data_IF_331159055946
#
_entry.id   IF_331159055946
#
_cell.length_a   1.000
_cell.length_b   1.000
_cell.length_c   1.000
_cell.angle_alpha   90.00
_cell.angle_beta   90.00
_cell.angle_gamma   90.00
#
_symmetry.space_group_name_H-M   'P 1'
#
loop_
_entity.id
_entity.type
_entity.pdbx_description
1 polymer ?
#
# COMPACT_ATOMS: atom_id res chain seq x y z
N UNK A 1 9.85 22.79 23.41
CA UNK A 1 8.37 23.10 22.92
C UNK A 1 7.79 25.00 22.41
N UNK A 2 8.95 25.55 22.40
CA UNK A 2 8.35 26.56 21.61
C UNK A 2 9.03 26.29 20.00
N UNK A 3 9.60 25.70 19.57
CA UNK A 3 9.92 25.42 17.93
C UNK A 3 9.34 24.50 17.31
N UNK A 4 8.34 23.95 17.81
CA UNK A 4 7.60 23.36 17.25
C UNK A 4 6.30 24.00 17.03
N UNK A 5 6.26 24.69 17.49
CA UNK A 5 5.38 25.90 17.27
C UNK A 5 4.93 26.75 15.82
N UNK A 6 6.34 27.59 15.81
CA UNK A 6 7.43 27.91 15.25
C UNK A 6 7.03 27.76 13.85
N UNK A 7 7.78 26.20 13.96
CA UNK A 7 7.40 25.18 12.52
C UNK A 7 6.12 24.53 11.87
N UNK A 8 4.82 24.60 13.07
CA UNK A 8 3.69 24.61 12.44
C UNK A 8 2.88 25.70 11.96
N UNK A 9 3.38 27.04 12.55
CA UNK A 9 2.93 28.34 11.87
C UNK A 9 3.66 28.55 10.21
N UNK A 10 4.99 28.39 10.31
CA UNK A 10 5.53 28.69 9.54
C UNK A 10 5.09 27.63 8.42
N UNK A 11 4.57 26.38 8.30
CA UNK A 11 3.79 25.50 7.74
C UNK A 11 2.52 25.90 7.14
N UNK A 12 1.57 26.06 8.20
CA UNK A 12 0.24 26.56 7.81
C UNK A 12 0.25 27.80 7.15
N UNK A 13 0.92 29.26 7.27
CA UNK A 13 1.03 30.32 6.28
C UNK A 13 1.55 30.01 4.76
N UNK A 14 2.52 28.81 4.57
CA UNK A 14 3.09 28.46 3.46
C UNK A 14 1.53 27.70 2.61
N UNK A 15 1.06 26.75 3.57
CA UNK A 15 -0.27 25.91 2.67
C UNK A 15 -1.14 27.12 2.88
N UNK A 16 -1.87 28.50 3.30
CA UNK A 16 -2.48 29.37 2.75
C UNK A 16 -2.11 30.31 1.62
N UNK A 17 -1.12 30.36 1.73
CA UNK A 17 -0.53 31.30 0.10
C UNK A 17 -0.19 30.24 -1.07
N UNK A 18 0.03 29.19 -0.65
CA UNK A 18 -0.11 28.56 -2.01
C UNK A 18 -1.54 28.28 -2.30
N UNK A 19 -2.49 27.90 -1.52
CA UNK A 19 -3.91 27.51 -2.03
C UNK A 19 -4.32 29.07 -2.55
N UNK A 20 -4.34 30.07 -1.69
CA UNK A 20 -4.35 30.96 -2.31
C UNK A 20 -3.98 31.65 -4.04
N UNK A 21 -2.95 31.34 -4.20
CA UNK A 21 -2.03 31.72 -5.67
C UNK A 21 -1.96 30.62 -6.37
N UNK A 22 -3.52 28.99 -6.54
CA UNK A 22 -3.69 28.68 -7.12
C UNK A 22 -5.17 29.13 -7.42
N UNK A 23 -5.71 29.53 -6.87
CA UNK A 23 -7.29 30.46 -6.55
C UNK A 23 -6.92 31.77 -7.83
N UNK A 24 -6.02 32.25 -7.53
CA UNK A 24 -5.60 33.49 -8.38
C UNK A 24 -5.42 33.18 -9.96
N UNK A 25 -4.59 32.25 -9.83
CA UNK A 25 -4.15 31.67 -11.32
C UNK A 25 -4.98 30.64 -12.25
N UNK A 26 -5.92 30.33 -11.12
CA UNK A 26 -7.08 29.45 -12.32
C UNK A 26 -8.39 30.56 -12.76
N UNK A 27 -8.47 31.74 -11.69
CA UNK A 27 -9.86 32.81 -12.19
C UNK A 27 -8.62 33.70 -13.44
N UNK A 28 -6.90 34.33 -12.89
CA UNK A 28 -6.54 34.87 -14.17
C UNK A 28 -6.53 33.48 -15.21
N UNK A 29 -6.56 32.36 -15.55
CA UNK A 29 -6.70 31.40 -16.70
C UNK A 29 -7.77 31.34 -17.47
N UNK A 30 -9.17 31.59 -16.43
CA UNK A 30 -10.26 32.02 -16.84
C UNK A 30 -10.85 33.11 -17.50
N UNK A 31 -10.29 34.10 -17.16
CA UNK A 31 -10.37 35.28 -18.05
C UNK A 31 -9.46 35.38 -18.89
N UNK A 32 -8.74 35.27 -18.73
CA UNK A 32 -7.43 35.28 -20.03
C UNK A 32 -8.30 34.64 -21.07
N UNK A 33 -9.18 33.29 -20.65
CA UNK A 33 -9.47 32.63 -22.13
C UNK A 33 -10.50 33.58 -22.32
N UNK A 34 -11.47 34.10 -21.70
CA UNK A 34 -12.72 34.69 -22.26
C UNK A 34 -12.45 35.54 -22.68
N UNK A 35 -11.52 36.17 -22.74
CA UNK A 35 -10.69 37.27 -23.28
C UNK A 35 -10.50 37.22 -24.30
N UNK A 36 -9.38 36.13 -24.75
CA UNK A 36 -8.82 35.66 -25.71
C UNK A 36 -9.87 35.10 -26.78
N UNK A 37 -11.36 34.49 -26.19
CA UNK A 37 -12.09 33.82 -27.03
C UNK A 37 -13.05 35.11 -27.78
N UNK A 38 -13.52 36.22 -26.63
CA UNK A 38 -13.86 37.62 -27.36
C UNK A 38 -13.11 38.21 -28.22
N UNK A 39 -11.71 38.23 -27.82
CA UNK A 39 -11.12 38.65 -29.12
C UNK A 39 -11.34 38.33 -30.19
N UNK A 40 -11.20 36.92 -30.19
CA UNK A 40 -11.62 36.27 -31.73
C UNK A 40 -12.79 36.55 -32.52
N UNK A 41 -14.12 36.49 -32.11
CA UNK A 41 -14.90 36.42 -32.05
C UNK A 41 -15.44 38.28 -32.87
N UNK A 42 -14.55 38.93 -31.98
CA UNK A 42 -13.97 40.40 -32.37
C UNK A 42 -13.44 40.85 -33.58
N UNK A 43 -12.55 39.81 -34.01
CA UNK A 43 -11.92 39.99 -34.86
C UNK A 43 -12.99 39.17 -36.07
N UNK A 44 -13.48 38.46 -36.23
CA UNK A 44 -14.63 37.44 -36.61
C UNK A 44 -15.24 38.66 -37.46
N UNK A 45 -15.84 39.74 -36.74
CA UNK A 45 -17.18 40.74 -36.84
C UNK A 45 -16.76 41.46 -37.55
N UNK A 46 -15.42 42.12 -37.34
CA UNK A 46 -14.67 42.84 -37.63
C UNK A 46 -14.26 43.05 -39.49
N UNK A 47 -13.87 41.75 -39.30
CA UNK A 47 -13.51 41.02 -41.03
C UNK A 47 -15.25 41.32 -41.50
N UNK A 48 -15.86 40.93 -41.20
CA UNK A 48 -17.60 40.64 -41.51
C UNK A 48 -17.97 42.04 -42.38
N UNK A 49 -18.11 42.63 -41.31
CA UNK A 49 -18.21 44.67 -41.45
C UNK A 49 -17.53 44.62 -42.12
N UNK A 50 -16.05 44.83 -42.92
CA UNK A 50 -15.25 45.17 -43.34
C UNK A 50 -15.53 44.65 -44.92
N UNK A 51 -16.05 43.56 -45.32
CA UNK A 51 -16.17 42.77 -46.48
C UNK A 51 -17.76 43.16 -46.78
N UNK A 52 -18.14 43.92 -46.23
CA UNK A 52 -19.76 44.19 -46.43
C UNK A 52 -19.94 45.54 -46.54
N UNK A 53 -18.71 46.38 -46.97
CA UNK A 53 -18.53 48.02 -46.76
C UNK A 53 -18.76 48.80 -45.97
N UNK A 54 -18.96 47.99 -44.53
CA UNK A 54 -19.85 48.91 -43.21
C UNK A 54 -17.77 49.42 -42.42
N UNK A 55 -17.84 50.84 -41.99
CA UNK A 55 -16.83 51.07 -41.46
C UNK A 55 -16.94 51.44 -39.95
N UNK A 56 -16.72 50.46 -39.26
CA UNK A 56 -16.62 50.28 -38.04
C UNK A 56 -15.56 50.99 -37.01
N UNK A 57 -15.14 51.65 -35.99
CA UNK A 57 -13.92 51.65 -35.47
C UNK A 57 -13.83 50.16 -34.80
N UNK A 58 -12.53 49.46 -34.56
CA UNK A 58 -12.48 48.65 -34.17
C UNK A 58 -12.53 48.09 -32.54
N UNK A 59 -12.26 49.59 -31.87
CA UNK A 59 -12.19 49.35 -30.54
C UNK A 59 -13.32 49.32 -30.19
N UNK A 60 -14.39 49.59 -30.81
CA UNK A 60 -16.04 49.31 -30.76
C UNK A 60 -16.64 48.16 -30.74
N UNK A 61 -15.99 47.38 -31.69
CA UNK A 61 -16.56 45.99 -32.00
C UNK A 61 -15.69 45.03 -30.69
N UNK A 62 -14.48 45.18 -30.69
CA UNK A 62 -13.86 44.42 -29.10
C UNK A 62 -14.42 45.01 -27.85
N UNK A 63 -14.40 45.96 -27.84
CA UNK A 63 -15.16 46.28 -26.61
C UNK A 63 -16.76 45.83 -26.18
N UNK A 64 -17.57 45.76 -27.07
CA UNK A 64 -18.97 44.68 -27.10
C UNK A 64 -18.43 43.47 -26.89
N UNK A 65 -17.86 42.86 -27.99
CA UNK A 65 -17.37 41.78 -27.44
C UNK A 65 -16.38 40.74 -25.94
N UNK A 66 -15.68 41.97 -26.25
CA UNK A 66 -15.16 41.72 -23.89
C UNK A 66 -16.15 41.95 -23.06
N UNK A 67 -17.15 42.66 -23.23
CA UNK A 67 -17.55 43.03 -22.01
C UNK A 67 -18.74 41.35 -22.05
N UNK A 68 -19.88 41.31 -23.51
CA UNK A 68 -20.29 40.10 -23.88
C UNK A 68 -19.44 38.57 -23.17
N UNK A 69 -17.99 38.72 -23.88
CA UNK A 69 -17.92 36.92 -23.64
C UNK A 69 -17.38 37.14 -22.07
N UNK A 70 -16.61 38.05 -21.40
CA UNK A 70 -16.27 38.01 -19.84
C UNK A 70 -17.34 37.68 -19.10
N UNK A 71 -18.89 38.34 -19.09
CA UNK A 71 -19.54 37.45 -18.31
C UNK A 71 -19.28 36.20 -18.12
N UNK A 72 -18.70 35.26 -19.16
CA UNK A 72 -18.73 33.90 -19.02
C UNK A 72 -17.26 33.44 -17.98
N UNK A 73 -16.25 34.38 -17.48
CA UNK A 73 -15.40 34.37 -16.39
C UNK A 73 -16.14 34.34 -15.30
N UNK A 74 -17.11 35.09 -14.92
CA UNK A 74 -18.24 34.97 -13.47
C UNK A 74 -18.84 33.57 -13.34
N UNK A 75 -19.70 33.60 -15.08
CA UNK A 75 -20.01 32.40 -14.63
C UNK A 75 -19.98 30.75 -14.89
N UNK A 76 -18.77 30.90 -15.62
CA UNK A 76 -17.53 29.45 -14.86
C UNK A 76 -17.78 29.12 -13.99
N UNK A 77 -16.70 29.73 -12.77
CA UNK A 77 -16.43 29.36 -11.51
C UNK A 77 -18.44 28.35 -10.83
N UNK A 78 -19.31 29.57 -11.48
CA UNK A 78 -20.64 29.36 -10.92
C UNK A 78 -20.88 27.96 -11.58
N UNK A 79 -20.94 27.37 -12.69
CA UNK A 79 -21.21 26.51 -13.59
C UNK A 79 -20.47 25.19 -12.59
N UNK A 80 -19.31 25.40 -12.75
CA UNK A 80 -18.36 24.44 -12.20
C UNK A 80 -18.47 23.95 -10.66
N UNK A 81 -19.15 24.39 -9.50
CA UNK A 81 -19.78 24.62 -8.35
C UNK A 81 -20.94 23.76 -8.42
N UNK A 82 -21.96 24.53 -10.01
CA UNK A 82 -23.05 23.24 -9.90
C UNK A 82 -22.81 22.14 -10.07
N UNK A 83 -22.14 22.18 -11.23
CA UNK A 83 -21.46 20.40 -11.39
C UNK A 83 -20.94 19.66 -10.42
N UNK A 84 -20.42 20.28 -9.78
CA UNK A 84 -19.69 19.99 -8.28
C UNK A 84 -20.84 19.41 -7.33
N UNK A 85 -21.91 20.36 -7.05
CA UNK A 85 -22.87 20.42 -5.95
C UNK A 85 -24.12 18.97 -6.79
N UNK A 86 -24.21 18.67 -7.76
CA UNK A 86 -25.27 18.23 -8.83
C UNK A 86 -24.44 17.02 -9.69
N UNK A 87 -23.68 16.33 -9.05
CA UNK A 87 -23.16 15.27 -10.26
C UNK A 87 -24.21 14.74 -11.07
N UNK A 88 -23.43 14.38 -12.64
CA UNK A 88 -24.43 13.80 -13.49
C UNK A 88 -23.77 12.37 -12.96
N UNK A 89 -24.38 11.25 -11.72
CA UNK A 89 -24.45 9.69 -11.39
C UNK A 89 -25.34 9.09 -11.97
N UNK A 90 -24.36 7.70 -12.25
CA UNK A 90 -25.23 6.88 -12.84
C UNK A 90 -26.52 6.23 -12.77
N UNK A 91 -26.70 6.65 -11.02
CA UNK A 91 -27.95 6.19 -10.41
C UNK A 91 -29.37 7.46 -10.70
N UNK A 92 -29.18 8.42 -11.06
CA UNK A 92 -29.97 9.88 -11.45
C UNK A 92 -29.62 10.16 -11.95
N UNK A 93 -29.33 9.97 -12.99
CA UNK A 93 -28.73 10.80 -14.13
C UNK A 93 -29.62 11.68 -14.57
N UNK A 94 -30.57 11.25 -15.26
CA UNK A 94 -31.44 12.32 -15.69
C UNK A 94 -31.93 13.54 -14.51
N UNK A 95 -31.65 13.15 -13.56
CA UNK A 95 -32.32 14.43 -12.70
C UNK A 95 -31.33 15.67 -12.75
N UNK A 96 -30.24 15.17 -12.76
CA UNK A 96 -28.82 15.65 -12.50
C UNK A 96 -28.58 16.68 -14.11
N UNK A 97 -28.74 16.16 -15.28
CA UNK A 97 -29.33 16.73 -16.49
C UNK A 97 -30.74 17.35 -16.69
N UNK A 98 -31.93 16.90 -16.18
CA UNK A 98 -32.76 17.85 -16.09
C UNK A 98 -32.33 19.33 -15.24
N UNK A 99 -32.16 19.20 -14.22
CA UNK A 99 -31.38 20.53 -13.14
C UNK A 99 -30.22 21.08 -14.09
N UNK A 100 -29.46 20.48 -14.82
CA UNK A 100 -28.62 21.41 -15.52
C UNK A 100 -28.62 21.88 -16.66
N UNK A 101 -30.22 21.47 -17.25
CA UNK A 101 -30.67 21.86 -18.68
C UNK A 101 -31.52 23.20 -17.93
N UNK A 102 -32.30 23.15 -16.78
CA UNK A 102 -32.89 24.34 -16.19
C UNK A 102 -31.73 25.05 -15.98
N UNK A 103 -31.05 25.17 -15.07
CA UNK A 103 -29.78 25.93 -14.73
C UNK A 103 -29.40 26.92 -15.95
N UNK A 104 -28.90 25.72 -17.07
CA UNK A 104 -28.20 26.36 -18.54
C UNK A 104 -28.91 27.46 -18.99
N UNK A 105 -30.49 26.82 -18.80
CA UNK A 105 -31.47 28.09 -19.34
C UNK A 105 -31.63 29.25 -19.32
N UNK A 106 -31.60 29.01 -17.44
CA UNK A 106 -32.10 30.22 -17.01
C UNK A 106 -30.52 31.36 -16.97
N UNK A 107 -29.49 30.72 -16.66
CA UNK A 107 -28.28 31.28 -17.12
C UNK A 107 -28.08 32.13 -18.35
N UNK A 108 -28.90 31.13 -19.68
CA UNK A 108 -28.47 31.82 -21.04
C UNK A 108 -29.29 32.98 -21.20
N UNK A 109 -30.59 32.54 -20.48
CA UNK A 109 -31.86 33.73 -20.76
C UNK A 109 -31.46 35.25 -19.57
N UNK A 110 -30.85 34.73 -18.83
CA UNK A 110 -30.91 36.16 -18.04
C UNK A 110 -29.14 36.51 -18.79
N UNK A 111 -27.86 35.80 -19.03
CA UNK A 111 -27.39 36.61 -20.05
C UNK A 111 -27.64 37.32 -21.31
N UNK A 112 -28.64 36.93 -22.21
CA UNK A 112 -29.10 37.34 -23.47
C UNK A 112 -30.08 38.39 -22.91
N UNK A 113 -31.02 38.59 -21.65
CA UNK A 113 -31.52 39.86 -20.82
C UNK A 113 -30.54 40.57 -20.96
N UNK A 114 -30.01 40.68 -19.95
CA UNK A 114 -27.95 41.37 -19.64
C UNK A 114 -27.56 42.51 -21.07
N UNK A 115 -27.44 41.25 -21.88
CA UNK A 115 -26.70 42.10 -23.21
C UNK A 115 -27.63 42.89 -23.72
N UNK A 116 -29.21 42.62 -24.11
CA UNK A 116 -29.84 43.03 -24.97
C UNK A 116 -29.99 44.66 -24.33
N UNK A 117 -30.16 44.50 -22.39
CA UNK A 117 -30.22 45.93 -22.15
C UNK A 117 -29.12 46.71 -22.28
N UNK A 118 -27.67 45.92 -22.24
CA UNK A 118 -27.14 46.89 -22.49
C UNK A 118 -26.59 47.07 -23.80
N UNK A 119 -26.53 46.48 -24.60
CA UNK A 119 -26.67 47.09 -26.40
C UNK A 119 -27.23 47.76 -26.83
N UNK A 120 -28.81 48.22 -25.97
CA UNK A 120 -29.13 49.35 -26.02
C UNK A 120 -29.30 50.47 -25.73
N UNK A 121 -28.50 50.03 -24.20
CA UNK A 121 -28.01 51.49 -23.36
C UNK A 121 -26.91 52.14 -24.43
N UNK A 122 -25.82 51.28 -24.80
CA UNK A 122 -24.74 51.55 -25.66
C UNK A 122 -25.54 52.00 -26.84
N UNK A 123 -26.06 51.80 -27.41
CA UNK A 123 -26.55 52.04 -29.07
C UNK A 123 -28.16 52.37 -28.54
N UNK A 124 -28.48 54.08 -28.51
CA UNK A 124 -29.64 54.62 -28.17
C UNK A 124 -30.15 54.51 -30.00
N UNK A 125 -31.53 54.05 -30.06
CA UNK A 125 -31.83 53.30 -31.32
C UNK A 125 -32.97 54.70 -31.64
N UNK A 126 -33.19 54.92 -32.97
CA UNK A 126 -33.78 55.83 -33.78
C UNK A 126 -35.57 55.31 -33.38
N UNK A 127 -36.36 55.94 -33.17
CA UNK A 127 -38.17 55.73 -32.41
C UNK A 127 -38.63 54.54 -33.47
N UNK A 128 -38.15 54.27 -35.01
CA UNK A 128 -38.41 53.64 -35.91
C UNK A 128 -38.01 52.13 -35.50
N UNK A 129 -37.05 51.61 -34.32
CA UNK A 129 -36.12 50.62 -34.41
C UNK A 129 -37.25 49.50 -33.58
N UNK A 130 -36.75 48.11 -33.78
CA UNK A 130 -37.74 47.34 -32.74
C UNK A 130 -37.74 47.66 -31.75
N UNK A 131 -38.68 47.18 -31.03
CA UNK A 131 -39.33 47.22 -29.44
C UNK A 131 -37.84 46.57 -28.78
N UNK A 132 -38.17 46.70 -27.43
CA UNK A 132 -36.73 45.61 -26.83
C UNK A 132 -36.75 44.73 -26.95
N UNK A 133 -38.69 43.83 -26.88
CA UNK A 133 -38.94 42.73 -26.89
C UNK A 133 -38.53 41.94 -28.33
N UNK A 134 -38.95 42.51 -29.26
CA UNK A 134 -38.36 42.05 -30.50
C UNK A 134 -36.98 41.68 -30.40
N UNK A 135 -36.13 42.91 -30.33
CA UNK A 135 -34.65 42.99 -30.20
C UNK A 135 -34.60 41.44 -29.52
N UNK A 136 -35.23 41.47 -28.23
CA UNK A 136 -34.73 40.55 -26.87
C UNK A 136 -34.69 38.86 -27.70
N UNK A 137 -36.14 38.46 -28.48
CA UNK A 137 -36.72 37.61 -28.98
C UNK A 137 -35.62 36.90 -30.37
N UNK A 138 -34.97 38.05 -30.99
CA UNK A 138 -33.97 37.84 -31.89
C UNK A 138 -32.95 37.41 -31.40
N UNK A 139 -32.41 38.20 -30.31
CA UNK A 139 -31.43 37.01 -29.72
C UNK A 139 -30.88 36.06 -28.66
N UNK A 140 -32.30 36.10 -28.15
CA UNK A 140 -32.46 34.55 -27.82
C UNK A 140 -32.42 33.59 -28.70
N UNK A 141 -33.14 33.69 -29.91
CA UNK A 141 -33.10 32.64 -31.13
C UNK A 141 -31.77 32.45 -31.62
N UNK A 142 -30.86 33.37 -31.08
CA UNK A 142 -29.37 33.38 -31.62
C UNK A 142 -28.73 32.83 -30.33
N UNK A 143 -28.48 33.21 -29.79
CA UNK A 143 -27.37 33.23 -28.38
C UNK A 143 -27.74 31.61 -27.56
N UNK A 144 -29.12 31.49 -27.13
CA UNK A 144 -29.41 30.53 -26.29
C UNK A 144 -28.64 28.92 -27.00
N UNK A 145 -28.56 28.71 -28.23
CA UNK A 145 -28.36 27.59 -28.67
C UNK A 145 -26.84 27.11 -28.19
N UNK A 146 -25.91 28.62 -28.38
CA UNK A 146 -24.72 28.72 -28.08
C UNK A 146 -23.94 28.96 -26.84
N UNK A 147 -25.27 29.63 -25.92
CA UNK A 147 -25.11 29.48 -24.56
C UNK A 147 -25.32 28.39 -23.61
N UNK A 148 -26.16 27.46 -24.21
CA UNK A 148 -26.30 26.09 -23.82
C UNK A 148 -24.93 24.94 -24.45
N UNK A 149 -24.47 25.54 -25.23
CA UNK A 149 -23.36 24.52 -25.71
C UNK A 149 -22.09 25.02 -24.88
N UNK A 150 -21.64 26.19 -24.80
CA UNK A 150 -20.83 26.79 -23.22
C UNK A 150 -20.80 26.06 -22.36
N UNK A 151 -22.35 26.28 -21.64
CA UNK A 151 -22.68 25.45 -20.27
C UNK A 151 -22.06 24.08 -20.36
N UNK A 152 -22.48 23.33 -21.20
CA UNK A 152 -22.18 22.20 -20.84
C UNK A 152 -21.17 21.62 -21.79
N UNK A 153 -20.33 22.81 -22.54
CA UNK A 153 -18.74 22.44 -22.38
C UNK A 153 -18.18 22.21 -20.68
N UNK A 154 -18.54 23.68 -20.40
CA UNK A 154 -18.14 23.94 -19.03
C UNK A 154 -17.75 22.66 -18.43
N UNK A 155 -19.34 22.14 -18.03
CA UNK A 155 -19.73 20.84 -17.45
C UNK A 155 -18.62 19.64 -17.43
N UNK A 156 -18.66 19.59 -18.74
CA UNK A 156 -18.08 18.38 -19.27
C UNK A 156 -16.63 18.67 -19.14
N UNK A 157 -16.10 19.45 -19.15
CA UNK A 157 -14.82 19.57 -18.76
C UNK A 157 -14.30 19.73 -17.36
N UNK A 158 -15.31 20.32 -16.35
CA UNK A 158 -15.39 20.25 -14.81
C UNK A 158 -15.05 18.73 -14.83
N UNK A 159 -16.31 17.86 -15.51
CA UNK A 159 -16.41 16.40 -15.22
C UNK A 159 -14.74 15.75 -15.35
N UNK A 160 -14.63 15.69 -16.66
CA UNK A 160 -13.01 15.28 -17.06
C UNK A 160 -11.99 15.35 -16.13
N UNK A 161 -11.63 16.95 -15.64
CA UNK A 161 -10.71 17.27 -14.84
C UNK A 161 -11.06 16.21 -13.50
N UNK A 162 -12.09 16.25 -13.07
CA UNK A 162 -12.46 15.79 -11.47
C UNK A 162 -12.28 13.93 -11.79
N UNK A 163 -12.67 13.46 -12.70
CA UNK A 163 -12.30 11.80 -13.18
C UNK A 163 -11.16 11.72 -13.05
N UNK A 164 -10.84 12.94 -13.78
CA UNK A 164 -9.12 12.55 -13.85
C UNK A 164 -8.01 12.44 -12.91
N UNK A 165 -8.46 13.68 -11.65
CA UNK A 165 -7.55 13.41 -10.38
C UNK A 165 -7.88 12.73 -9.74
N UNK A 166 -9.62 11.99 -9.71
CA UNK A 166 -9.57 10.82 -9.27
C UNK A 166 -9.09 9.25 -9.56
N UNK A 167 -8.60 9.53 -10.45
CA UNK A 167 -8.18 8.50 -11.11
C UNK A 167 -7.06 8.47 -10.92
N UNK A 168 -6.03 9.40 -11.14
CA UNK A 168 -4.55 10.15 -10.35
C UNK A 168 -4.53 9.13 -8.93
N UNK A 169 -5.21 9.46 -8.20
CA UNK A 169 -5.41 9.33 -6.39
C UNK A 169 -5.55 8.32 -6.24
N UNK A 170 -6.48 7.33 -7.09
CA UNK A 170 -6.37 5.48 -6.97
C UNK A 170 -5.44 4.95 -7.50
N UNK A 171 -4.76 5.57 -8.54
CA UNK A 171 -3.45 5.28 -9.36
C UNK A 171 -2.42 4.89 -8.36
N UNK A 172 -2.21 6.50 -7.47
CA UNK A 172 -1.48 6.38 -6.84
C UNK A 172 -1.34 5.72 -5.11
N UNK A 173 -2.67 5.35 -5.04
CA UNK A 173 -3.08 4.91 -3.48
C UNK A 173 -2.65 3.26 -3.86
N UNK A 174 -3.49 2.68 -5.43
CA UNK A 174 -2.74 1.21 -5.65
C UNK A 174 -1.35 0.93 -5.17
N UNK A 175 -0.40 1.71 -6.69
CA UNK A 175 0.69 1.84 -5.85
C UNK A 175 1.73 1.98 -4.62
N UNK A 176 1.16 2.72 -3.58
CA UNK A 176 1.24 2.60 -2.49
C UNK A 176 1.27 1.78 -1.26
N UNK A 177 -0.28 1.24 -1.58
CA UNK A 177 -0.47 -0.16 -1.14
C UNK A 177 0.21 -1.27 -1.69
N UNK A 178 0.43 -1.67 -2.94
CA UNK A 178 1.98 -2.75 -3.72
C UNK A 178 3.43 -2.41 -3.04
N UNK A 179 3.46 -1.30 -2.55
CA UNK A 179 4.94 -1.09 -1.87
C UNK A 179 4.90 -1.25 -0.15
N UNK A 180 3.77 -0.76 -0.01
CA UNK A 180 3.64 -1.40 1.70
C UNK A 180 3.59 -3.25 1.61
N UNK A 181 2.72 -3.95 0.56
CA UNK A 181 2.73 -5.28 1.22
C UNK A 181 4.43 -6.18 0.64
N UNK A 182 4.95 -5.20 -0.30
CA UNK A 182 6.24 -5.63 -0.61
C UNK A 182 7.10 -5.81 0.04
N UNK A 183 7.43 -4.11 1.02
CA UNK A 183 7.72 -4.09 2.40
C UNK A 183 7.60 -5.40 3.36
N UNK A 184 6.10 -5.27 3.92
CA UNK A 184 5.63 -6.17 4.52
C UNK A 184 6.46 -7.82 4.76
N UNK A 185 6.25 -7.88 3.15
CA UNK A 185 6.80 -9.64 2.67
C UNK A 185 7.65 -10.05 3.01
N UNK A 186 8.91 -8.38 2.87
CA UNK A 186 10.08 -8.70 2.75
C UNK A 186 10.56 -8.59 4.29
N UNK A 187 9.55 -8.12 5.24
CA UNK A 187 9.86 -8.00 6.76
C UNK A 187 9.41 -9.08 7.38
N UNK A 188 8.64 -9.61 6.62
CA UNK A 188 8.19 -11.14 6.97
C UNK A 188 9.06 -12.02 7.23
N UNK A 189 9.70 -12.19 5.35
CA UNK A 189 11.33 -12.84 5.23
C UNK A 189 11.72 -12.71 5.97
N UNK A 190 12.40 -11.43 6.61
CA UNK A 190 13.66 -10.97 7.59
C UNK A 190 13.81 -11.56 8.60
N UNK A 191 12.03 -12.17 9.32
CA UNK A 191 12.10 -12.34 10.80
C UNK A 191 11.89 -14.00 10.60
N UNK A 192 11.94 -14.66 9.46
CA UNK A 192 12.38 -16.52 9.48
C UNK A 192 13.60 -16.04 9.79
N UNK A 193 14.92 -15.48 8.79
CA UNK A 193 16.15 -16.05 9.04
C UNK A 193 16.50 -15.30 10.67
N UNK A 194 16.43 -15.79 11.54
CA UNK A 194 17.42 -15.42 13.06
C UNK A 194 18.83 -14.04 12.71
N UNK A 195 18.15 -12.89 12.87
CA UNK A 195 19.53 -12.32 12.24
C UNK A 195 20.69 -12.58 13.47
N UNK A 196 20.39 -12.54 14.53
CA UNK A 196 21.51 -13.75 15.68
C UNK A 196 22.23 -14.25 15.55
N UNK A 197 21.45 -15.21 14.77
CA UNK A 197 22.37 -17.11 14.15
C UNK A 197 23.05 -16.35 13.39
N UNK A 198 23.04 -15.22 11.98
CA UNK A 198 23.60 -14.96 11.13
C UNK A 198 24.88 -14.32 11.37
N UNK A 199 24.46 -13.23 12.34
CA UNK A 199 25.81 -11.87 12.69
C UNK A 199 26.75 -13.31 13.40
N UNK A 200 26.43 -14.19 13.94
CA UNK A 200 26.87 -15.07 15.32
C UNK A 200 27.84 -16.00 14.11
N UNK A 201 27.36 -16.39 12.81
CA UNK A 201 27.65 -17.31 12.26
C UNK A 201 29.09 -16.43 11.40
N UNK A 202 28.47 -15.69 10.71
CA UNK A 202 29.58 -14.47 10.17
C UNK A 202 30.75 -13.80 11.00
N UNK A 203 30.57 -13.74 12.08
CA UNK A 203 31.72 -13.71 13.25
C UNK A 203 32.45 -14.43 13.04
N UNK A 204 32.15 -16.06 13.21
CA UNK A 204 32.77 -17.15 13.39
C UNK A 204 33.67 -17.67 12.12
N UNK A 205 33.18 -17.58 11.25
CA UNK A 205 33.91 -17.55 9.62
C UNK A 205 34.99 -16.53 9.71
N UNK A 206 34.59 -15.21 10.04
CA UNK A 206 35.91 -14.60 10.17
C UNK A 206 36.73 -14.91 11.26
N UNK A 207 36.61 -15.46 12.39
CA UNK A 207 37.71 -15.91 13.09
C UNK A 207 38.34 -16.84 12.50
N UNK A 208 37.71 -17.85 11.79
CA UNK A 208 38.36 -19.27 11.27
C UNK A 208 39.21 -18.68 10.60
N UNK A 209 38.61 -17.22 9.56
CA UNK A 209 39.75 -16.95 8.32
C UNK A 209 40.74 -16.64 8.92
N UNK A 210 40.70 -15.65 10.34
CA UNK A 210 42.12 -14.70 10.85
C UNK A 210 43.07 -15.96 11.43
N UNK A 211 42.26 -17.19 11.97
CA UNK A 211 42.83 -18.31 12.44
C UNK A 211 43.63 -19.22 11.59
N UNK A 212 43.49 -18.99 10.38
CA UNK A 212 43.74 -19.79 8.84
C UNK A 212 43.30 -20.88 8.55
N UNK A 213 41.93 -21.24 9.42
CA UNK A 213 41.01 -22.23 9.33
C UNK A 213 40.52 -22.46 8.07
N UNK A 214 40.98 -22.35 6.87
CA UNK A 214 40.17 -21.54 5.92
C UNK A 214 39.16 -22.57 5.19
N UNK A 215 39.73 -24.05 5.23
CA UNK A 215 38.58 -25.15 4.94
C UNK A 215 37.52 -24.94 5.85
N UNK A 216 37.61 -24.87 6.88
CA UNK A 216 36.51 -24.82 8.04
C UNK A 216 35.54 -23.39 7.66
N UNK A 217 35.95 -22.55 7.31
CA UNK A 217 35.63 -21.72 6.72
C UNK A 217 34.65 -21.96 6.04
N UNK A 218 35.10 -22.63 4.55
CA UNK A 218 34.47 -22.93 3.02
C UNK A 218 33.46 -23.63 3.62
N UNK A 219 33.35 -24.94 4.74
CA UNK A 219 31.99 -25.72 4.72
C UNK A 219 31.70 -24.70 5.37
N UNK A 220 31.62 -23.86 6.45
CA UNK A 220 30.87 -23.09 7.10
C UNK A 220 30.09 -21.95 6.06
N UNK A 221 30.49 -21.56 5.53
CA UNK A 221 29.80 -20.68 4.09
C UNK A 221 29.03 -21.64 3.42
N UNK A 222 29.50 -22.42 3.01
CA UNK A 222 27.85 -23.54 2.18
C UNK A 222 27.18 -24.41 2.81
N UNK A 223 27.45 -24.42 4.34
CA UNK A 223 26.53 -24.76 5.02
C UNK A 223 25.29 -23.96 5.54
N UNK A 224 26.14 -22.28 5.40
CA UNK A 224 25.13 -21.02 5.40
C UNK A 224 23.74 -21.09 4.55
N UNK A 225 24.83 -20.96 3.40
CA UNK A 225 24.16 -20.39 2.29
C UNK A 225 22.72 -21.57 1.58
N UNK A 226 23.47 -23.17 2.24
CA UNK A 226 22.28 -24.18 1.94
C UNK A 226 21.09 -24.04 2.96
N UNK A 227 21.60 -23.62 4.14
CA UNK A 227 20.05 -23.14 5.50
C UNK A 227 19.58 -22.23 4.58
N UNK A 228 19.80 -21.27 4.20
CA UNK A 228 19.43 -19.91 3.50
C UNK A 228 18.24 -19.85 2.45
N UNK A 229 18.79 -20.99 1.46
CA UNK A 229 18.40 -21.49 0.25
C UNK A 229 17.15 -22.02 0.83
N UNK A 230 17.25 -22.85 1.85
CA UNK A 230 15.79 -23.94 1.93
C UNK A 230 14.83 -23.17 2.81
N UNK A 231 15.44 -22.08 3.62
CA UNK A 231 14.17 -21.22 4.90
C UNK A 231 13.79 -20.54 3.34
N UNK A 232 14.53 -19.54 1.67
CA UNK A 232 13.70 -19.77 1.25
C UNK A 232 12.65 -20.13 0.13
N UNK A 233 13.41 -21.50 -0.02
CA UNK A 233 12.30 -22.31 -0.76
C UNK A 233 10.80 -22.88 -0.11
N UNK A 234 11.07 -23.47 1.07
CA UNK A 234 9.85 -23.44 1.82
C UNK A 234 9.08 -22.26 2.56
N UNK A 235 9.42 -21.05 1.81
CA UNK A 235 8.75 -19.50 2.51
C UNK A 235 7.45 -19.74 2.05
N UNK A 236 6.43 -19.78 2.84
CA UNK A 236 4.99 -20.09 2.47
C UNK A 236 4.32 -21.05 2.57
N UNK A 237 4.89 -22.51 2.77
CA UNK A 237 4.86 -23.55 3.41
C UNK A 237 3.90 -23.71 4.65
N UNK A 238 2.79 -24.39 4.94
CA UNK A 238 2.23 -24.36 6.05
C UNK A 238 2.72 -25.43 6.60
N UNK A 239 3.20 -26.99 6.03
CA UNK A 239 3.40 -28.10 6.75
C UNK A 239 4.16 -28.81 5.78
N UNK A 240 5.84 -29.50 6.40
CA UNK A 240 6.43 -30.12 5.64
C UNK A 240 6.40 -30.91 6.30
N UNK A 241 7.20 -32.38 5.39
CA UNK A 241 7.19 -33.39 6.33
C UNK A 241 8.64 -33.61 7.46
N UNK A 242 8.47 -34.29 8.65
CA UNK A 242 9.20 -34.27 9.47
C UNK A 242 10.99 -34.33 9.04
N UNK A 243 10.73 -34.99 7.75
CA UNK A 243 12.18 -35.66 6.96
C UNK A 243 13.14 -34.02 6.92
N UNK A 244 12.32 -32.97 6.15
CA UNK A 244 12.78 -31.34 5.50
C UNK A 244 13.23 -30.92 6.88
N UNK A 245 12.62 -30.90 7.98
CA UNK A 245 12.85 -30.57 9.29
C UNK A 245 14.29 -30.69 9.87
N UNK A 246 14.12 -31.91 9.82
CA UNK A 246 15.57 -32.67 10.17
C UNK A 246 16.59 -32.73 9.32
N UNK A 247 16.25 -32.04 8.17
CA UNK A 247 17.59 -31.82 7.10
C UNK A 247 17.71 -30.17 7.37
N UNK A 248 17.17 -29.63 7.71
CA UNK A 248 17.33 -28.39 8.21
C UNK A 248 17.99 -28.17 8.94
N UNK A 249 17.10 -28.85 10.09
CA UNK A 249 17.93 -28.71 11.70
C UNK A 249 19.60 -29.60 11.76
N UNK A 250 19.76 -30.42 11.28
CA UNK A 250 20.82 -31.14 11.01
C UNK A 250 22.25 -30.25 10.34
N UNK A 251 22.02 -29.35 9.45
CA UNK A 251 22.24 -28.24 9.00
C UNK A 251 22.55 -27.17 9.95
N UNK A 252 21.95 -27.06 10.18
CA UNK A 252 22.05 -25.84 11.59
C UNK A 252 22.61 -25.86 12.72
N UNK A 253 22.44 -27.06 13.13
CA UNK A 253 23.46 -28.10 14.19
C UNK A 253 24.96 -28.32 13.42
N UNK A 254 25.04 -28.38 12.26
CA UNK A 254 26.85 -28.28 12.14
C UNK A 254 26.99 -27.24 12.13
N UNK A 255 26.61 -26.43 11.75
CA UNK A 255 27.00 -24.86 11.69
C UNK A 255 27.31 -24.35 13.43
N UNK A 256 26.48 -24.55 14.64
CA UNK A 256 26.32 -24.52 15.77
C UNK A 256 28.00 -25.16 16.47
N UNK A 257 27.82 -26.69 15.86
CA UNK A 257 29.22 -27.43 15.68
C UNK A 257 30.44 -26.75 15.96
N UNK A 258 30.72 -26.66 15.03
CA UNK A 258 31.66 -25.66 14.06
C UNK A 258 32.37 -24.39 14.71
N UNK A 259 30.66 -23.66 15.03
CA UNK A 259 31.06 -22.49 16.42
C UNK A 259 31.42 -22.58 17.89
N UNK A 260 30.91 -23.77 18.33
CA UNK A 260 31.12 -24.70 19.85
C UNK A 260 32.39 -25.43 20.05
N UNK A 261 33.07 -25.75 18.75
CA UNK A 261 33.63 -27.07 18.50
C UNK A 261 33.54 -28.24 19.59
N UNK A 262 34.51 -28.77 19.95
CA UNK A 262 33.89 -30.14 20.99
C UNK A 262 32.94 -30.10 22.24
N UNK A 263 32.71 -28.73 22.34
CA UNK A 263 31.64 -28.68 23.74
C UNK A 263 30.17 -28.43 23.56
N UNK A 264 29.65 -29.03 21.95
CA UNK A 264 28.33 -29.52 22.00
C UNK A 264 28.23 -30.62 21.19
N UNK A 265 27.23 -31.79 21.82
CA UNK A 265 27.48 -33.15 21.64
C UNK A 265 25.99 -33.27 21.25
N UNK A 266 25.59 -33.53 19.99
CA UNK A 266 24.37 -33.92 19.77
C UNK A 266 24.15 -35.35 19.14
N UNK A 267 22.71 -35.63 19.70
CA UNK A 267 22.41 -36.79 19.58
C UNK A 267 20.78 -37.11 18.95
N UNK A 268 20.68 -37.88 17.73
CA UNK A 268 19.18 -37.92 16.91
C UNK A 268 19.03 -39.44 17.35
N UNK A 269 17.70 -39.30 17.63
CA UNK A 269 17.12 -40.32 18.00
C UNK A 269 15.89 -40.64 17.34
N UNK A 270 15.78 -40.85 16.13
CA UNK A 270 14.49 -40.83 15.13
C UNK A 270 13.93 -41.94 14.86
N UNK A 271 12.69 -42.05 15.53
CA UNK A 271 12.32 -43.63 14.59
C UNK A 271 12.39 -43.33 13.15
N UNK A 272 12.38 -44.47 12.31
CA UNK A 272 12.22 -44.28 10.84
C UNK A 272 10.87 -44.27 10.19
N UNK A 273 9.50 -44.57 11.37
CA UNK A 273 8.42 -44.39 10.50
C UNK A 273 8.03 -43.33 10.75
N UNK A 274 8.44 -41.89 11.67
CA UNK A 274 7.86 -40.58 11.82
C UNK A 274 8.53 -39.59 10.71
N UNK A 275 9.24 -40.45 10.18
CA UNK A 275 10.13 -38.96 8.77
C UNK A 275 9.18 -38.51 7.67
N UNK A 276 8.15 -38.79 7.84
CA UNK A 276 6.95 -39.29 6.90
C UNK A 276 5.32 -38.51 7.31
N UNK A 277 6.36 -37.79 8.44
CA UNK A 277 4.84 -37.16 9.62
C UNK A 277 4.64 -35.68 8.68
N UNK A 278 3.33 -34.99 8.60
CA UNK A 278 3.38 -33.61 8.30
C UNK A 278 3.94 -33.38 9.82
N UNK A 279 4.58 -31.93 9.64
CA UNK A 279 4.54 -30.81 10.70
C UNK A 279 4.72 -29.73 10.73
N UNK A 280 4.57 -28.84 11.15
CA UNK A 280 4.09 -27.46 11.27
C UNK A 280 5.67 -27.03 10.51
N UNK A 281 6.12 -25.98 9.60
CA UNK A 281 7.39 -26.00 9.02
C UNK A 281 8.17 -24.67 10.01
N UNK A 282 9.12 -25.14 10.65
CA UNK A 282 9.94 -24.52 11.13
C UNK A 282 9.67 -24.36 12.56
N UNK A 283 9.08 -25.94 12.84
CA UNK A 283 8.51 -26.02 14.47
C UNK A 283 9.61 -26.44 15.12
N UNK A 284 10.76 -27.13 14.83
CA UNK A 284 11.84 -27.94 15.42
C UNK A 284 12.92 -26.50 15.92
N UNK A 285 12.94 -25.70 14.80
CA UNK A 285 13.92 -24.76 15.04
C UNK A 285 13.97 -23.66 16.24
N UNK A 286 12.81 -23.21 16.82
CA UNK A 286 12.69 -22.50 18.00
C UNK A 286 13.39 -23.31 19.23
N UNK A 287 12.68 -24.72 19.04
CA UNK A 287 13.18 -25.79 20.66
C UNK A 287 14.54 -26.37 20.56
N UNK A 288 15.53 -26.40 19.45
CA UNK A 288 16.68 -26.31 19.01
C UNK A 288 17.20 -25.24 19.39
N UNK A 289 16.92 -23.85 18.64
CA UNK A 289 17.93 -22.25 19.36
C UNK A 289 17.52 -22.59 20.69
N UNK A 290 16.55 -22.73 21.00
CA UNK A 290 16.54 -22.44 22.71
C UNK A 290 17.27 -23.35 23.59
N UNK A 291 17.62 -24.73 22.83
CA UNK A 291 18.25 -26.16 24.10
C UNK A 291 20.30 -25.18 23.67
N UNK A 292 20.14 -24.79 22.87
CA UNK A 292 21.59 -24.65 22.33
C UNK A 292 21.65 -22.96 23.25
N UNK A 293 21.05 -22.31 22.81
CA UNK A 293 21.43 -21.29 23.68
C UNK A 293 21.27 -21.15 25.52
N UNK A 294 20.38 -21.84 26.18
CA UNK A 294 20.54 -21.72 27.12
C UNK A 294 21.15 -23.33 27.68
N UNK A 295 21.52 -24.31 27.12
CA UNK A 295 22.06 -25.54 27.35
C UNK A 295 23.66 -25.29 27.14
N UNK A 296 24.02 -24.61 25.68
CA UNK A 296 25.71 -24.65 25.87
C UNK A 296 26.16 -23.66 25.85
N UNK A 297 25.30 -22.18 25.91
CA UNK A 297 26.15 -21.09 25.72
C UNK A 297 26.67 -20.39 26.79
N UNK A 298 25.92 -20.66 28.16
CA UNK A 298 26.03 -20.65 29.38
C UNK A 298 27.11 -21.55 30.42
N UNK A 299 27.82 -22.91 29.46
CA UNK A 299 28.42 -23.72 29.92
C UNK A 299 29.69 -24.07 29.44
N UNK A 300 30.60 -24.56 30.21
CA UNK A 300 31.52 -24.95 29.12
C UNK A 300 31.63 -26.27 28.22
N UNK A 301 29.86 -26.77 27.93
CA UNK A 301 30.08 -27.53 27.33
C UNK A 301 28.29 -28.04 27.60
N UNK A 302 27.73 -28.69 26.45
CA UNK A 302 26.46 -29.16 26.51
C UNK A 302 26.59 -30.16 25.71
N UNK A 303 25.03 -31.01 26.31
CA UNK A 303 24.25 -32.33 25.10
C UNK A 303 23.22 -31.99 25.12
N UNK A 304 22.68 -31.86 23.68
CA UNK A 304 21.38 -31.30 23.04
C UNK A 304 20.84 -32.88 22.11
N UNK A 305 19.96 -33.25 22.52
CA UNK A 305 18.89 -34.28 22.08
C UNK A 305 17.81 -34.43 21.60
N UNK A 306 17.79 -34.93 20.44
CA UNK A 306 16.28 -34.62 19.72
C UNK A 306 15.62 -36.00 19.41
N UNK A 307 14.15 -36.51 19.78
CA UNK A 307 14.09 -37.83 19.87
C UNK A 307 12.47 -37.64 19.20
N UNK A 308 12.53 -38.09 18.11
CA UNK A 308 11.28 -38.55 17.61
C UNK A 308 10.30 -40.12 17.74
N UNK A 309 9.01 -39.89 18.12
CA UNK A 309 8.79 -41.57 18.24
C UNK A 309 6.88 -41.39 17.56
N UNK A 310 6.78 -42.42 17.19
CA UNK A 310 5.21 -42.73 17.48
C UNK A 310 4.38 -43.36 18.43
N UNK A 311 3.74 -42.85 18.97
CA UNK A 311 3.31 -43.16 20.28
C UNK A 311 1.39 -43.53 20.27
N UNK A 312 0.20 -44.18 20.60
CA UNK A 312 -1.10 -44.34 20.35
C UNK A 312 -1.10 -43.08 19.52
N UNK A 313 -0.85 -43.28 17.89
CA UNK A 313 -1.46 -42.36 17.14
C UNK A 313 -1.08 -41.16 17.24
N UNK A 314 -0.23 -41.32 17.56
CA UNK A 314 0.23 -39.62 17.66
C UNK A 314 1.85 -39.66 17.62
N UNK A 315 2.40 -38.32 17.30
CA UNK A 315 3.72 -37.81 16.66
C UNK A 315 4.51 -37.52 18.09
N UNK A 316 5.71 -37.81 18.75
CA UNK A 316 5.69 -37.55 19.87
C UNK A 316 7.23 -36.86 19.84
N UNK A 317 7.57 -35.70 19.55
CA UNK A 317 9.05 -34.70 19.06
C UNK A 317 9.52 -34.45 20.77
N UNK A 318 10.75 -34.79 21.12
CA UNK A 318 11.22 -33.78 22.33
C UNK A 318 12.71 -33.23 21.57
N UNK A 319 13.10 -32.38 22.30
CA UNK A 319 14.21 -31.86 22.92
C UNK A 319 14.65 -31.41 24.13
N UNK A 320 15.62 -32.24 24.08
CA UNK A 320 16.39 -32.11 25.62
C UNK A 320 17.17 -31.34 25.24
N UNK A 321 18.02 -30.53 26.57
CA UNK A 321 19.44 -30.21 26.66
C UNK A 321 19.61 -29.99 28.44
N UNK A 322 21.12 -30.44 28.57
CA UNK A 322 21.52 -30.75 29.91
C UNK A 322 22.18 -29.15 30.70
N UNK A 323 21.43 -28.58 30.17
CA UNK A 323 22.01 -26.79 30.58
C UNK A 323 20.76 -26.60 32.19
N UNK A 324 21.10 -25.39 32.30
CA UNK A 324 20.55 -24.96 33.70
C UNK A 324 18.98 -25.47 33.55
N UNK A 325 18.19 -25.47 34.89
CA UNK A 325 16.94 -25.92 34.87
C UNK A 325 16.47 -24.96 35.05
N UNK A 326 15.12 -24.10 34.64
CA UNK A 326 14.20 -23.54 34.66
C UNK A 326 13.67 -23.19 36.10
N UNK A 327 13.57 -22.07 36.53
CA UNK A 327 12.97 -21.46 37.69
C UNK A 327 11.96 -22.02 37.99
N UNK A 328 11.53 -22.38 39.28
CA UNK A 328 10.44 -22.54 39.94
C UNK A 328 8.99 -22.58 39.32
N UNK A 329 8.99 -20.71 39.64
CA UNK A 329 8.01 -19.96 38.86
C UNK A 329 7.70 -19.96 37.62
N UNK A 330 8.50 -20.78 36.81
CA UNK A 330 8.86 -20.03 35.09
C UNK A 330 7.47 -20.90 34.48
N UNK A 331 6.90 -20.43 33.49
CA UNK A 331 5.92 -20.74 32.71
C UNK A 331 5.69 -20.46 31.45
N UNK A 332 5.51 -21.29 30.80
CA UNK A 332 5.54 -21.08 28.98
C UNK A 332 4.28 -19.90 28.83
N UNK A 333 4.89 -19.03 27.99
CA UNK A 333 4.26 -17.71 28.07
C UNK A 333 4.34 -16.31 28.60
N UNK A 334 4.93 -16.43 29.87
CA UNK A 334 4.97 -15.27 30.70
C UNK A 334 6.73 -14.72 31.00
N UNK A 335 7.50 -15.46 30.53
CA UNK A 335 8.84 -15.24 29.96
C UNK A 335 10.13 -15.73 29.42
N UNK A 336 9.16 -15.77 28.01
CA UNK A 336 9.94 -16.39 26.93
C UNK A 336 10.22 -15.81 25.68
N UNK A 337 11.07 -16.10 25.76
CA UNK A 337 11.39 -15.31 23.89
C UNK A 337 10.33 -15.83 22.73
N UNK A 338 10.54 -14.39 22.16
CA UNK A 338 9.56 -14.69 21.07
C UNK A 338 9.31 -16.13 20.28
N UNK A 339 10.47 -16.61 20.30
CA UNK A 339 10.31 -18.22 19.65
C UNK A 339 9.49 -19.23 20.21
N UNK A 340 9.18 -19.46 21.38
CA UNK A 340 8.36 -20.64 21.96
C UNK A 340 6.80 -19.76 22.27
N UNK A 341 6.59 -19.08 22.08
CA UNK A 341 5.20 -18.39 21.48
C UNK A 341 4.44 -18.30 20.36
N UNK A 342 5.47 -18.17 19.25
CA UNK A 342 5.74 -18.54 18.29
C UNK A 342 5.23 -19.93 17.91
N UNK A 343 5.94 -20.95 18.36
CA UNK A 343 5.52 -22.32 18.02
C UNK A 343 4.21 -22.62 18.66
N UNK A 344 3.81 -22.03 20.11
CA UNK A 344 2.91 -22.82 20.24
C UNK A 344 1.47 -21.71 19.44
N UNK A 345 2.02 -20.54 19.15
CA UNK A 345 0.52 -20.23 17.97
C UNK A 345 0.59 -20.66 16.72
N UNK A 346 2.25 -21.20 16.13
CA UNK A 346 1.78 -22.18 15.20
C UNK A 346 0.64 -23.07 15.25
N UNK A 347 0.84 -23.89 16.54
CA UNK A 347 0.17 -25.60 16.87
C UNK A 347 -1.24 -25.26 16.77
N UNK A 348 -1.76 -23.97 17.42
CA UNK A 348 -3.06 -23.71 17.37
C UNK A 348 -4.14 -23.54 15.83
N UNK A 349 -3.27 -22.59 15.32
CA UNK A 349 -3.56 -22.37 14.37
C UNK A 349 -3.90 -23.71 13.41
N UNK A 350 -2.86 -24.84 13.74
CA UNK A 350 -2.49 -25.84 12.36
C UNK A 350 -3.56 -27.05 13.31
N UNK A 351 -3.26 -27.18 14.62
CA UNK A 351 -4.26 -28.47 15.30
C UNK A 351 -5.17 -27.36 16.40
N UNK A 352 -5.15 -26.49 16.19
CA UNK A 352 -6.58 -26.36 17.37
C UNK A 352 -6.03 -26.67 18.79
N UNK A 353 -7.21 -27.18 19.34
CA UNK A 353 -6.83 -27.98 20.68
C UNK A 353 -6.53 -28.90 20.53
N UNK A 354 -5.88 -29.93 19.83
CA UNK A 354 -5.70 -31.44 19.61
C UNK A 354 -3.91 -31.27 19.41
N UNK A 355 -3.28 -30.38 20.21
CA UNK A 355 -1.98 -30.62 20.52
C UNK A 355 -1.63 -31.08 22.32
N UNK A 356 -0.23 -31.01 22.60
CA UNK A 356 0.23 -30.81 23.36
C UNK A 356 1.54 -30.32 23.39
N UNK A 357 2.31 -29.13 24.06
CA UNK A 357 3.14 -28.40 24.23
C UNK A 357 4.21 -28.05 25.43
N UNK A 358 4.60 -28.81 25.95
CA UNK A 358 5.08 -28.96 27.72
C UNK A 358 6.63 -28.42 27.22
N UNK A 359 7.17 -27.42 28.11
CA UNK A 359 8.30 -27.13 28.81
C UNK A 359 8.48 -27.27 30.08
N UNK A 360 10.04 -27.78 30.60
CA UNK A 360 10.20 -28.62 31.67
C UNK A 360 11.38 -28.96 31.84
N UNK A 361 11.85 -28.85 33.76
CA UNK A 361 12.87 -29.55 34.28
C UNK A 361 13.18 -31.28 33.47
N UNK A 362 13.37 -31.45 33.39
CA UNK A 362 13.97 -33.33 32.96
C UNK A 362 14.39 -33.60 34.48
N UNK A 363 13.85 -34.93 34.65
CA UNK A 363 14.38 -35.68 36.21
C UNK A 363 15.62 -36.24 35.78
N UNK A 364 16.61 -35.83 34.67
CA UNK A 364 17.86 -35.98 34.93
C UNK A 364 18.40 -34.50 35.04
N UNK A 365 18.23 -33.77 35.39
CA UNK A 365 18.52 -32.70 35.04
C UNK A 365 18.34 -32.15 33.67
N UNK A 366 18.72 -30.67 33.37
CA UNK A 366 18.14 -29.73 32.12
C UNK A 366 16.85 -29.37 31.77
N UNK A 367 16.37 -29.26 30.87
CA UNK A 367 15.16 -28.67 30.07
C UNK A 367 14.80 -30.00 29.03
N UNK A 368 13.74 -30.58 29.05
CA UNK A 368 13.00 -31.09 28.18
C UNK A 368 11.84 -30.55 27.38
N UNK A 369 11.68 -29.59 26.62
CA UNK A 369 10.45 -29.25 25.66
C UNK A 369 10.24 -30.71 24.63
N UNK A 370 8.32 -30.94 24.85
CA UNK A 370 8.11 -31.79 24.55
C UNK A 370 6.85 -31.57 24.16
N UNK A 371 6.44 -31.98 22.52
CA UNK A 371 5.51 -31.54 21.86
C UNK A 371 4.93 -33.57 21.05
N UNK A 372 3.44 -33.25 21.04
CA UNK A 372 2.60 -34.44 21.18
C UNK A 372 1.41 -33.69 19.78
N UNK A 373 1.32 -34.39 18.91
CA UNK A 373 0.79 -33.82 17.88
C UNK A 373 -0.24 -34.71 17.33
N UNK A 374 -0.99 -34.88 16.56
CA UNK A 374 -1.83 -36.29 15.50
C UNK A 374 -0.43 -36.42 14.50
N UNK A 375 -0.47 -37.42 14.65
CA UNK A 375 0.11 -37.95 13.42
C UNK A 375 -0.23 -38.43 12.07
N UNK A 376 0.22 -37.78 11.60
CA UNK A 376 -0.81 -37.95 9.89
C UNK A 376 0.81 -38.40 8.40
N UNK A 377 0.25 -38.59 7.89
CA UNK A 377 1.65 -38.69 6.48
C UNK A 377 1.73 -37.55 5.62
N UNK A 378 2.75 -37.07 5.29
CA UNK A 378 2.59 -35.61 4.73
C UNK A 378 2.17 -36.40 3.20
N UNK A 379 1.16 -35.37 2.80
CA UNK A 379 0.87 -35.74 1.53
C UNK A 379 1.16 -35.50 0.22
N UNK A 380 2.99 -35.01 0.26
CA UNK A 380 3.33 -34.76 -0.92
C UNK A 380 5.01 -35.66 -1.64
N UNK A 381 4.79 -37.01 -0.49
CA UNK A 381 5.56 -37.69 -1.11
C UNK A 381 4.96 -38.96 -1.58
N UNK A 382 4.60 -39.12 -3.10
CA UNK A 382 3.71 -40.38 -3.33
C UNK A 382 5.35 -41.14 -3.34
N UNK A 383 4.78 -42.49 -2.54
CA UNK A 383 5.68 -43.93 -2.47
C UNK A 383 6.48 -44.11 -3.68
N UNK A 384 7.50 -43.73 -3.85
CA UNK A 384 8.22 -44.56 -5.42
C UNK A 384 8.64 -45.85 -4.25
N UNK A 385 7.50 -46.74 -4.07
CA UNK A 385 7.90 -48.30 -3.61
C UNK A 385 8.37 -48.31 -4.82
N UNK A 386 9.82 -49.40 -5.15
CA UNK A 386 10.43 -50.24 -5.81
C UNK A 386 11.19 -51.11 -4.75
#
# INVERSE_FOLDING_TARGET
MRNIKNQNRGRASANERQYNRRDWLFIGLVCGFWMLFGTLIACQWYWGMRVTGRVVAWWRIAGYHWLAWNVWSVLTPVVLLLGRRFPLTRARWWRGVALHCAFGLTLAVMQVAAFSALYRTINPTPFWAPSFGLLMVGNLREYIPQDLLIYWAIIGVGAALHFYSRYRERESHAAQLEARLAQAQLEALRMQLNPHFLFNTLHSIAALVRSQENQTAVKMIAGLSELLRHSLENAGQQEVSLREELDFIEGYLEIQQQRFSDRLQIELKIAPETLSASVPNMILQPLVENAIRHGVARRHGGRVEISAARTDGQLQIEVYNDGARLPAEWRLGEADGIGLSNTQARLQQVYGDVYQFEVGNAESGGVLAKLLIPWRPFAGQEIEDE
#
